data_IF_128035272920
#
_entry.id   IF_128035272920
#
_cell.length_a   1.000
_cell.length_b   1.000
_cell.length_c   1.000
_cell.angle_alpha   90.00
_cell.angle_beta   90.00
_cell.angle_gamma   90.00
#
_symmetry.space_group_name_H-M   'P 1'
#
loop_
_entity.id
_entity.type
_entity.pdbx_description
1 polymer ?
#
# COMPACT_ATOMS: atom_id res chain seq x y z
N UNK A 1 2.87 5.14 -35.45
CA UNK A 1 1.80 5.59 -35.10
C UNK A 1 1.07 5.31 -34.36
N UNK A 2 0.92 6.43 -33.49
CA UNK A 2 0.37 6.05 -31.98
C UNK A 2 -1.18 5.11 -32.12
N UNK A 3 -0.88 4.71 -30.52
CA UNK A 3 -2.34 3.85 -30.73
C UNK A 3 -3.11 4.32 -29.67
N UNK A 4 -4.62 5.03 -29.87
CA UNK A 4 -5.62 5.76 -29.42
C UNK A 4 -5.98 4.91 -28.56
N UNK A 5 -6.09 5.61 -26.87
CA UNK A 5 -6.21 4.97 -25.49
C UNK A 5 -7.82 5.20 -25.30
N UNK A 6 -9.22 3.71 -24.91
CA UNK A 6 -10.02 4.37 -24.69
C UNK A 6 -10.54 3.29 -23.42
N UNK A 7 -11.35 2.99 -22.59
CA UNK A 7 -11.78 2.59 -22.09
C UNK A 7 -11.48 0.50 -22.20
N UNK A 8 -11.34 0.15 -23.56
CA UNK A 8 -10.85 -0.93 -23.91
C UNK A 8 -9.83 -1.70 -23.76
N UNK A 9 -9.02 -0.32 -23.84
CA UNK A 9 -7.38 -0.82 -23.81
C UNK A 9 -6.19 0.06 -23.08
N UNK A 10 -7.23 0.35 -21.49
CA UNK A 10 -6.84 1.31 -20.82
C UNK A 10 -5.85 0.56 -20.15
N UNK A 11 -6.45 -0.51 -19.69
CA UNK A 11 -5.32 -1.21 -18.44
C UNK A 11 -4.10 -1.69 -19.13
N UNK A 12 -4.20 -2.15 -20.16
CA UNK A 12 -3.17 -2.29 -20.89
C UNK A 12 -2.40 -1.47 -21.11
N UNK A 13 -2.62 -0.51 -21.71
CA UNK A 13 -1.76 0.94 -21.83
C UNK A 13 -1.15 1.81 -20.15
N UNK A 14 -2.12 1.01 -19.50
CA UNK A 14 -1.46 2.10 -18.28
C UNK A 14 -0.38 0.83 -17.22
N UNK A 15 -1.01 0.06 -18.07
CA UNK A 15 0.25 -1.09 -16.96
C UNK A 15 1.59 -0.76 -18.25
N UNK A 16 0.97 -1.12 -19.38
CA UNK A 16 2.41 -0.78 -20.07
C UNK A 16 3.59 0.83 -19.81
N UNK A 17 2.83 1.57 -19.14
CA UNK A 17 3.16 2.76 -18.98
C UNK A 17 4.22 2.61 -17.61
N UNK A 18 3.23 1.98 -17.11
CA UNK A 18 4.00 1.71 -15.23
C UNK A 18 5.17 0.36 -15.17
N UNK A 19 4.92 -0.44 -16.54
CA UNK A 19 6.13 -1.30 -16.36
C UNK A 19 7.31 -0.55 -17.23
N UNK A 20 6.95 0.24 -18.06
CA UNK A 20 8.23 1.54 -18.98
C UNK A 20 9.15 2.21 -17.51
N UNK A 21 8.42 2.47 -16.75
CA UNK A 21 9.28 3.41 -15.96
C UNK A 21 9.56 2.73 -14.82
N UNK A 22 8.31 1.58 -14.51
CA UNK A 22 9.38 0.74 -13.03
C UNK A 22 10.93 0.11 -14.06
N UNK A 23 11.13 -0.32 -15.03
CA UNK A 23 11.88 -1.30 -15.80
C UNK A 23 12.92 -0.19 -15.83
N UNK A 24 12.70 1.63 -16.33
CA UNK A 24 13.54 2.75 -16.39
C UNK A 24 14.42 2.88 -14.77
N UNK A 25 13.33 3.11 -14.14
CA UNK A 25 13.64 3.21 -12.21
C UNK A 25 14.99 2.35 -12.03
N UNK A 26 14.14 0.60 -12.05
CA UNK A 26 15.52 -0.43 -11.95
C UNK A 26 16.76 -0.29 -12.27
N UNK A 27 16.97 0.74 -13.49
CA UNK A 27 18.01 0.69 -14.29
C UNK A 27 17.85 -0.81 -15.68
N UNK A 28 17.25 -1.30 -15.94
CA UNK A 28 17.14 -2.46 -16.90
C UNK A 28 15.63 -3.39 -16.31
N UNK A 29 15.81 -4.60 -17.16
CA UNK A 29 14.84 -5.36 -16.94
C UNK A 29 15.06 -6.41 -16.23
N UNK A 30 14.54 -7.46 -15.24
CA UNK A 30 15.01 -8.00 -14.17
C UNK A 30 16.33 -7.60 -13.08
N UNK A 31 15.87 -6.59 -13.07
CA UNK A 31 16.82 -5.48 -11.70
C UNK A 31 15.42 -5.49 -10.69
N UNK A 32 15.82 -5.51 -9.48
CA UNK A 32 15.02 -4.57 -8.53
C UNK A 32 15.61 -3.28 -8.13
N UNK A 33 14.58 -2.50 -8.51
CA UNK A 33 14.55 -1.35 -7.42
C UNK A 33 14.07 -1.56 -6.13
N UNK A 34 15.28 -1.02 -4.84
CA UNK A 34 14.67 -0.81 -3.74
C UNK A 34 14.71 0.41 -3.39
N UNK A 35 13.22 0.53 -2.18
CA UNK A 35 13.16 1.98 -1.88
C UNK A 35 13.97 1.74 -0.51
N UNK A 36 14.95 2.51 -0.38
CA UNK A 36 15.82 2.17 0.83
C UNK A 36 14.97 3.26 1.99
N UNK A 37 14.01 4.44 1.77
CA UNK A 37 13.83 5.05 2.87
C UNK A 37 12.44 5.28 2.72
N UNK A 38 11.74 5.80 3.49
CA UNK A 38 9.98 5.84 3.51
C UNK A 38 10.02 6.75 2.91
N UNK A 39 8.17 6.49 1.85
CA UNK A 39 7.80 7.95 0.88
C UNK A 39 8.18 9.14 2.05
N UNK A 40 8.59 10.23 1.34
CA UNK A 40 8.69 11.58 1.70
C UNK A 40 7.71 12.00 2.25
N UNK A 41 7.27 13.29 3.35
CA UNK A 41 6.34 13.41 3.25
C UNK A 41 6.27 15.03 2.19
N UNK A 42 7.35 15.75 2.07
CA UNK A 42 7.68 17.19 1.30
C UNK A 42 7.11 16.40 -0.36
N UNK A 43 7.25 15.12 -1.10
CA UNK A 43 7.21 14.82 -2.00
C UNK A 43 6.47 13.45 -2.16
N UNK A 44 4.61 14.30 -1.63
CA UNK A 44 3.37 13.10 -2.22
C UNK A 44 3.10 13.02 -3.28
N UNK A 45 3.68 12.41 -4.00
CA UNK A 45 3.15 11.92 -5.38
C UNK A 45 1.52 11.11 -5.66
N UNK A 46 1.36 10.48 -4.64
CA UNK A 46 0.17 9.68 -4.49
C UNK A 46 -1.01 10.07 -3.35
N UNK A 47 -1.97 9.94 -3.72
CA UNK A 47 -2.64 9.85 -2.13
C UNK A 47 -2.91 9.29 -1.42
N UNK A 48 -3.28 9.57 0.09
CA UNK A 48 -3.07 8.68 1.15
C UNK A 48 -1.93 7.11 0.52
N UNK A 49 -0.38 7.96 0.92
CA UNK A 49 0.52 7.57 0.76
C UNK A 49 0.45 6.14 1.94
N UNK A 50 1.23 5.25 1.69
CA UNK A 50 1.79 4.34 2.79
C UNK A 50 2.81 4.48 3.24
N UNK A 51 3.14 4.56 4.54
CA UNK A 51 4.56 4.56 5.47
C UNK A 51 4.96 3.10 5.90
N UNK A 52 4.24 2.10 6.11
CA UNK A 52 4.51 0.93 6.91
C UNK A 52 5.43 0.10 6.04
N UNK A 53 5.65 0.55 4.87
CA UNK A 53 6.24 -0.53 4.44
C UNK A 53 7.42 -0.31 3.36
N UNK A 54 8.38 -0.63 3.38
CA UNK A 54 9.50 -0.27 2.26
C UNK A 54 9.50 -1.15 0.92
N UNK A 55 9.74 -0.91 0.14
CA UNK A 55 9.02 -1.67 -1.53
C UNK A 55 10.28 -1.49 -2.30
N UNK A 56 10.10 -2.69 -2.92
CA UNK A 56 10.58 -3.19 -3.96
C UNK A 56 10.47 -3.32 -5.37
N UNK A 57 10.86 -3.04 -6.49
CA UNK A 57 10.21 -3.43 -7.88
C UNK A 57 11.25 -3.89 -8.79
N UNK A 58 10.71 -4.90 -9.66
CA UNK A 58 11.36 -5.04 -10.68
C UNK A 58 10.39 -5.26 -11.76
N UNK A 59 10.54 -5.01 -12.98
CA UNK A 59 9.98 -5.98 -14.19
C UNK A 59 10.65 -7.16 -15.03
N UNK A 60 9.94 -7.95 -14.67
CA UNK A 60 10.82 -9.34 -15.08
C UNK A 60 10.46 -9.96 -16.11
N UNK A 61 11.31 -10.34 -17.50
CA UNK A 61 10.85 -10.93 -18.85
C UNK A 61 11.15 -12.67 -18.06
N UNK A 62 9.85 -12.89 -18.18
CA UNK A 62 9.31 -14.34 -18.22
C UNK A 62 9.47 -15.73 -19.11
N UNK A 63 9.48 -15.07 -20.21
CA UNK A 63 9.25 -15.95 -21.48
C UNK A 63 10.47 -17.31 -21.64
N UNK A 64 11.49 -17.36 -20.53
CA UNK A 64 11.94 -18.45 -20.23
C UNK A 64 12.15 -19.14 -18.94
N UNK A 65 10.94 -18.54 -18.15
CA UNK A 65 11.08 -18.79 -16.95
C UNK A 65 11.94 -17.80 -16.11
N UNK A 66 11.66 -17.83 -14.58
CA UNK A 66 11.89 -16.94 -13.88
C UNK A 66 11.89 -17.32 -12.47
N UNK A 67 12.95 -16.68 -11.27
CA UNK A 67 12.61 -17.18 -10.18
C UNK A 67 12.45 -16.09 -9.86
N UNK A 68 12.11 -15.65 -8.30
CA UNK A 68 12.27 -14.70 -7.28
C UNK A 68 12.52 -15.51 -5.96
N UNK A 69 13.65 -15.20 -5.27
CA UNK A 69 14.22 -15.58 -4.07
C UNK A 69 13.35 -14.53 -2.92
N UNK A 70 12.72 -15.08 -1.88
CA UNK A 70 12.69 -14.32 -0.78
C UNK A 70 13.20 -14.65 0.41
N UNK A 71 13.95 -13.92 1.05
CA UNK A 71 14.63 -14.02 2.58
C UNK A 71 14.06 -14.41 3.38
N UNK A 72 14.40 -14.97 4.82
CA UNK A 72 13.53 -14.92 5.73
C UNK A 72 14.18 -13.91 6.42
N UNK A 73 12.66 -13.10 6.73
CA UNK A 73 11.87 -11.95 7.45
C UNK A 73 11.56 -13.21 9.24
N UNK A 74 11.66 -13.46 9.34
CA UNK A 74 11.00 -13.94 10.69
C UNK A 74 9.79 -13.39 10.51
N UNK A 75 8.99 -13.22 11.79
CA UNK A 75 7.71 -12.30 12.15
C UNK A 75 7.85 -11.34 11.32
N UNK A 76 8.13 -10.97 10.66
CA UNK A 76 7.92 -9.20 10.48
C UNK A 76 7.50 -9.47 8.31
N UNK A 77 5.98 -8.84 8.58
CA UNK A 77 5.78 -8.75 7.22
C UNK A 77 6.62 -8.31 6.05
N UNK A 78 6.57 -9.51 4.99
CA UNK A 78 6.73 -9.42 3.84
C UNK A 78 6.04 -10.02 2.87
N UNK A 79 5.62 -9.77 1.89
CA UNK A 79 5.03 -10.00 0.56
C UNK A 79 6.04 -9.84 -0.63
N UNK A 80 5.31 -10.73 -1.37
CA UNK A 80 5.77 -10.49 -3.32
C UNK A 80 4.52 -10.68 -3.70
N UNK A 81 4.06 -9.57 -4.11
CA UNK A 81 2.92 -9.20 -5.46
C UNK A 81 3.35 -9.42 -6.84
N UNK A 82 2.71 -10.62 -7.69
CA UNK A 82 3.39 -10.67 -9.21
C UNK A 82 2.01 -9.85 -10.09
N UNK A 83 2.54 -9.34 -11.01
CA UNK A 83 1.30 -8.33 -11.48
C UNK A 83 1.53 -8.12 -12.84
N UNK A 84 0.36 -9.29 -13.62
CA UNK A 84 0.42 -9.69 -15.01
C UNK A 84 0.44 -8.58 -16.04
N UNK A 85 0.38 -8.08 -17.04
CA UNK A 85 0.71 -6.97 -18.11
C UNK A 85 -0.65 -6.64 -18.31
N UNK A 86 -1.72 -7.72 -18.29
CA UNK A 86 -2.90 -7.40 -17.89
C UNK A 86 -3.34 -7.06 -16.85
N UNK A 87 -2.76 -6.65 -15.53
CA UNK A 87 -2.85 -5.82 -14.38
C UNK A 87 -3.55 -6.62 -13.47
N UNK A 88 -3.51 -8.06 -13.91
CA UNK A 88 -3.86 -8.91 -12.50
C UNK A 88 -3.01 -9.46 -11.87
N UNK A 89 -3.66 -9.53 -10.35
CA UNK A 89 -2.95 -10.34 -9.47
C UNK A 89 -2.96 -11.81 -9.03
N UNK A 90 -2.20 -12.14 -9.83
CA UNK A 90 -2.37 -13.71 -10.09
C UNK A 90 -1.75 -14.95 -9.25
N UNK A 91 -0.37 -14.33 -8.24
CA UNK A 91 0.39 -14.73 -7.20
C UNK A 91 0.61 -13.28 -6.22
N UNK A 92 0.54 -13.74 -4.72
CA UNK A 92 1.43 -13.22 -3.81
C UNK A 92 1.91 -14.00 -3.16
N UNK A 93 3.37 -14.09 -2.97
CA UNK A 93 4.00 -15.21 -2.13
C UNK A 93 4.47 -14.15 -0.63
N UNK A 94 4.07 -14.93 0.17
CA UNK A 94 5.01 -14.37 1.68
C UNK A 94 5.18 -15.43 2.37
N UNK A 95 6.47 -15.25 3.25
CA UNK A 95 7.48 -16.33 3.57
C UNK A 95 8.65 -16.21 2.59
N UNK A 96 9.74 -16.83 3.41
CA UNK A 96 11.16 -17.09 2.83
C UNK A 96 11.39 -18.13 1.60
N UNK A 97 11.24 -18.18 0.48
CA UNK A 97 11.68 -19.52 -0.56
C UNK A 97 11.95 -18.59 -2.17
N UNK A 98 11.82 -19.64 -2.64
CA UNK A 98 12.38 -19.80 -4.00
C UNK A 98 10.90 -19.94 -4.43
N UNK A 99 10.16 -18.86 -5.73
CA UNK A 99 9.10 -19.00 -6.29
C UNK A 99 9.34 -18.79 -8.10
N UNK A 100 8.92 -19.80 -8.74
CA UNK A 100 9.00 -19.84 -9.86
C UNK A 100 8.11 -18.54 -10.52
N UNK A 101 8.38 -18.19 -11.89
CA UNK A 101 7.18 -17.40 -12.79
C UNK A 101 7.51 -17.62 -13.90
N UNK A 102 6.19 -18.13 -14.08
CA UNK A 102 6.10 -18.88 -15.51
C UNK A 102 5.26 -17.88 -16.34
N UNK A 103 5.31 -17.97 -17.87
CA UNK A 103 4.18 -17.59 -18.59
C UNK A 103 2.86 -18.32 -18.70
N UNK A 104 2.32 -19.63 -18.45
CA UNK A 104 1.42 -20.51 -18.35
C UNK A 104 0.75 -20.07 -16.93
N UNK A 105 1.80 -19.45 -16.25
CA UNK A 105 0.62 -19.08 -14.60
C UNK A 105 0.50 -17.55 -14.91
N UNK A 106 1.15 -17.04 -15.79
CA UNK A 106 0.67 -15.59 -15.64
C UNK A 106 0.10 -14.70 -16.82
N UNK A 107 0.14 -16.22 -17.92
CA UNK A 107 -0.50 -15.36 -19.17
C UNK A 107 0.48 -14.49 -20.08
N UNK A 108 1.28 -13.58 -19.41
CA UNK A 108 2.07 -12.52 -20.00
C UNK A 108 3.79 -13.35 -19.92
N UNK A 109 4.17 -12.65 -21.14
CA UNK A 109 5.57 -13.09 -21.29
C UNK A 109 6.63 -11.94 -19.95
N UNK A 110 5.77 -11.11 -19.38
CA UNK A 110 6.79 -9.61 -18.61
C UNK A 110 5.84 -9.74 -17.56
N UNK A 111 6.12 -9.97 -16.23
CA UNK A 111 5.36 -9.27 -14.88
C UNK A 111 5.93 -7.82 -14.27
N UNK A 112 5.24 -7.68 -13.43
CA UNK A 112 6.36 -6.64 -12.05
C UNK A 112 5.93 -7.54 -10.89
N UNK A 113 7.09 -7.51 -10.62
CA UNK A 113 7.07 -7.85 -9.02
C UNK A 113 7.73 -6.91 -8.07
N UNK A 114 6.35 -6.52 -7.30
CA UNK A 114 6.54 -5.74 -6.42
C UNK A 114 6.41 -6.07 -4.83
N UNK A 115 7.68 -5.87 -4.14
CA UNK A 115 7.68 -7.07 -2.71
C UNK A 115 7.34 -5.34 -1.82
N UNK A 116 6.73 -6.05 -0.65
CA UNK A 116 6.35 -4.90 0.47
C UNK A 116 6.70 -5.57 1.69
N UNK A 117 7.92 -4.84 2.51
CA UNK A 117 8.39 -4.97 3.67
C UNK A 117 8.27 -3.84 5.01
N UNK A 118 7.40 -4.80 5.85
CA UNK A 118 7.28 -3.55 6.86
C UNK A 118 8.43 -3.09 7.37
N UNK A 119 7.90 -1.77 7.76
CA UNK A 119 9.28 -0.80 8.43
C UNK A 119 8.85 0.21 9.68
N UNK A 120 9.70 0.06 10.68
CA UNK A 120 9.42 1.46 11.47
C UNK A 120 9.77 2.40 10.84
N UNK A 121 9.05 3.40 10.56
CA UNK A 121 9.56 4.87 9.58
C UNK A 121 10.40 5.96 10.55
N UNK A 122 10.19 5.71 11.79
CA UNK A 122 10.85 6.78 12.81
C UNK A 122 12.48 5.77 13.17
N UNK A 123 12.26 4.55 13.07
CA UNK A 123 13.39 4.20 13.53
C UNK A 123 14.70 3.96 12.14
N UNK A 124 15.61 4.39 12.56
CA UNK A 124 16.52 4.34 11.42
C UNK A 124 17.64 3.24 11.68
N UNK A 125 17.85 2.47 12.86
CA UNK A 125 18.13 1.14 12.64
C UNK A 125 17.13 0.09 12.04
N UNK A 126 16.36 0.24 12.33
CA UNK A 126 14.98 -0.85 11.52
C UNK A 126 14.86 -0.63 10.01
N UNK A 127 14.78 0.61 9.42
CA UNK A 127 15.28 0.73 8.32
C UNK A 127 16.63 0.44 7.79
N UNK A 128 17.36 -0.04 8.41
CA UNK A 128 18.61 -0.08 7.68
C UNK A 128 18.70 -1.90 7.94
N UNK A 129 17.69 -2.66 8.65
CA UNK A 129 17.33 -3.79 8.87
C UNK A 129 16.74 -4.60 7.51
N UNK A 130 15.70 -3.72 7.29
CA UNK A 130 14.50 -3.68 6.14
C UNK A 130 15.94 -3.94 4.51
N UNK A 131 16.68 -2.41 4.58
CA UNK A 131 17.28 -2.27 3.34
C UNK A 131 18.32 -4.04 3.38
N UNK A 132 18.85 -4.81 4.56
CA UNK A 132 19.70 -5.51 4.93
C UNK A 132 19.06 -6.54 3.89
N UNK A 133 17.77 -6.79 4.47
CA UNK A 133 16.16 -7.77 4.14
C UNK A 133 16.39 -8.06 2.27
N UNK A 134 15.99 -6.19 1.92
CA UNK A 134 15.94 -5.96 0.52
C UNK A 134 17.29 -6.69 -0.11
N UNK A 135 18.25 -6.56 -0.08
CA UNK A 135 19.99 -6.90 -0.43
C UNK A 135 19.53 -8.42 -0.60
N UNK A 136 19.07 -9.26 0.07
CA UNK A 136 18.81 -10.61 0.25
C UNK A 136 17.35 -11.07 -0.44
N UNK A 137 17.29 -9.93 -1.62
CA UNK A 137 15.92 -10.33 -2.41
C UNK A 137 16.70 -10.93 -3.84
N UNK A 138 16.57 -12.10 -4.72
CA UNK A 138 17.24 -12.42 -5.53
C UNK A 138 15.69 -12.67 -6.80
N UNK A 139 16.95 -12.35 -8.24
CA UNK A 139 15.94 -12.80 -9.13
C UNK A 139 16.98 -13.33 -10.36
N UNK A 140 16.76 -14.47 -10.79
CA UNK A 140 17.44 -15.49 -11.79
C UNK A 140 16.09 -15.31 -13.04
N UNK A 141 16.53 -15.24 -14.21
CA UNK A 141 15.35 -14.94 -14.96
C UNK A 141 16.45 -15.85 -16.76
N UNK A 142 15.32 -16.73 -16.89
CA UNK A 142 16.09 -17.70 -17.96
C UNK A 142 15.76 -16.68 -19.35
N UNK A 143 15.66 -15.03 -19.41
CA UNK A 143 15.95 -14.49 -21.02
C UNK A 143 16.10 -13.08 -19.94
N UNK A 144 16.42 -12.27 -20.89
CA UNK A 144 16.42 -10.66 -20.41
C UNK A 144 16.02 -9.76 -21.75
N UNK A 145 15.10 -10.31 -22.44
CA UNK A 145 14.29 -9.28 -23.29
C UNK A 145 13.78 -7.84 -22.47
N UNK A 146 13.98 -6.73 -22.71
CA UNK A 146 13.97 -5.43 -22.66
C UNK A 146 12.10 -5.30 -22.80
N UNK A 147 10.86 -4.98 -21.79
CA UNK A 147 10.22 -4.79 -21.91
C UNK A 147 9.93 -3.57 -22.64
N UNK A 148 9.60 -3.10 -23.81
CA UNK A 148 9.06 -2.23 -24.85
C UNK A 148 7.87 -2.10 -25.06
N UNK A 149 7.38 -0.65 -24.26
CA UNK A 149 5.85 -0.05 -24.14
C UNK A 149 5.62 0.35 -25.64
N UNK A 150 4.14 -0.07 -26.34
CA UNK A 150 3.61 0.51 -27.66
C UNK A 150 3.88 1.88 -27.16
N UNK A 151 3.69 2.72 -28.76
CA UNK A 151 3.76 4.45 -28.66
C UNK A 151 1.96 4.78 -28.42
N UNK A 152 1.28 5.30 -27.50
CA UNK A 152 -0.17 5.39 -27.30
C UNK A 152 -0.24 7.08 -27.26
N UNK A 153 -0.80 7.03 -27.61
CA UNK A 153 -1.46 8.79 -28.04
C UNK A 153 -1.96 9.83 -26.78
N UNK A 154 -0.53 10.30 -26.34
CA UNK A 154 -1.00 11.15 -25.01
C UNK A 154 -2.38 11.64 -24.51
N UNK A 155 -3.08 12.41 -25.77
CA UNK A 155 -4.19 12.76 -25.66
C UNK A 155 -5.31 12.30 -24.93
N UNK A 156 -5.72 11.09 -25.99
CA UNK A 156 -6.61 10.33 -25.41
C UNK A 156 -6.23 8.94 -24.33
N UNK A 157 -5.32 8.86 -24.06
CA UNK A 157 -4.66 8.38 -23.15
C UNK A 157 -5.03 9.26 -21.55
N UNK A 158 -4.59 10.33 -21.49
CA UNK A 158 -4.79 11.34 -20.43
C UNK A 158 -6.43 11.35 -20.19
N UNK A 159 -6.86 11.84 -21.07
CA UNK A 159 -8.42 11.78 -21.36
C UNK A 159 -9.14 10.50 -20.88
N UNK A 160 -8.82 8.97 -21.29
CA UNK A 160 -9.37 8.26 -20.70
C UNK A 160 -8.87 7.85 -18.82
N UNK A 161 -8.02 8.18 -19.05
CA UNK A 161 -7.49 8.06 -17.30
C UNK A 161 -8.17 8.98 -16.49
N UNK A 162 -8.41 10.84 -16.76
CA UNK A 162 -9.10 11.54 -16.06
C UNK A 162 -10.81 11.10 -15.53
N UNK A 163 -11.18 10.66 -17.26
CA UNK A 163 -12.41 10.31 -16.98
C UNK A 163 -12.73 9.17 -15.86
N UNK A 164 -11.75 8.39 -15.69
CA UNK A 164 -11.77 6.86 -14.88
C UNK A 164 -11.51 7.65 -13.59
N UNK A 165 -10.59 8.54 -13.18
CA UNK A 165 -10.60 9.34 -12.15
C UNK A 165 -11.73 10.09 -11.31
N UNK A 166 -12.42 10.29 -12.45
CA UNK A 166 -13.47 11.05 -11.94
C UNK A 166 -14.65 9.94 -11.78
N UNK A 167 -14.52 8.79 -11.79
CA UNK A 167 -15.28 7.48 -11.84
C UNK A 167 -15.21 7.25 -10.39
N UNK A 168 -13.41 7.19 -9.95
CA UNK A 168 -13.43 6.90 -8.95
C UNK A 168 -13.98 7.22 -7.45
N UNK A 169 -14.12 9.02 -7.73
CA UNK A 169 -14.43 9.71 -6.50
C UNK A 169 -15.84 9.55 -5.82
N UNK A 170 -16.50 8.29 -6.58
CA UNK A 170 -17.57 7.80 -6.32
C UNK A 170 -18.07 6.54 -5.60
N UNK A 171 -16.57 6.19 -5.46
CA UNK A 171 -16.54 4.71 -4.69
C UNK A 171 -16.42 4.90 -3.64
N UNK A 172 -16.53 3.95 -2.52
CA UNK A 172 -16.57 3.77 -1.15
C UNK A 172 -15.39 2.92 -1.05
N UNK A 173 -14.82 2.35 -1.50
CA UNK A 173 -13.44 1.79 -1.35
C UNK A 173 -13.00 0.93 -2.51
N UNK A 174 -11.84 0.23 -2.43
CA UNK A 174 -11.13 -0.51 -3.56
C UNK A 174 -11.85 -1.95 -3.50
N UNK A 175 -12.77 -2.58 -3.16
CA UNK A 175 -12.77 -3.93 -3.00
C UNK A 175 -13.05 -4.12 -4.56
N UNK A 176 -12.77 -5.56 -5.00
CA UNK A 176 -12.54 -6.05 -5.97
C UNK A 176 -11.88 -5.40 -7.12
N UNK A 177 -11.13 -4.23 -7.18
CA UNK A 177 -10.38 -3.81 -8.15
C UNK A 177 -8.99 -4.65 -8.53
N UNK A 178 -8.55 -5.32 -7.87
CA UNK A 178 -7.12 -5.63 -7.56
C UNK A 178 -7.43 -7.36 -7.47
N UNK A 179 -6.43 -8.51 -8.03
CA UNK A 179 -6.97 -9.65 -7.39
C UNK A 179 -6.66 -10.49 -9.13
N UNK A 180 -6.93 -11.60 -8.88
CA UNK A 180 -7.28 -12.81 -10.49
C UNK A 180 -8.34 -12.18 -11.35
N UNK A 181 -8.16 -13.12 -11.95
CA UNK A 181 -9.57 -12.34 -13.34
C UNK A 181 -10.84 -12.78 -12.94
N UNK A 182 -10.40 -13.63 -12.05
CA UNK A 182 -12.02 -14.53 -11.39
C UNK A 182 -12.25 -13.57 -9.97
N UNK A 183 -11.37 -13.10 -9.46
CA UNK A 183 -11.66 -12.48 -8.33
C UNK A 183 -12.18 -10.55 -8.28
N UNK A 184 -11.81 -10.05 -9.47
CA UNK A 184 -11.62 -8.81 -9.88
C UNK A 184 -13.12 -8.63 -10.28
N UNK A 185 -14.29 -7.18 -10.27
CA UNK A 185 -15.10 -6.80 -10.94
C UNK A 185 -14.54 -6.38 -12.14
N UNK A 186 -14.96 -6.17 -13.21
CA UNK A 186 -14.42 -5.81 -14.56
C UNK A 186 -14.31 -4.27 -14.67
N UNK A 187 -15.45 -3.78 -13.96
CA UNK A 187 -15.29 -2.22 -13.95
C UNK A 187 -14.91 -1.68 -12.72
N UNK A 188 -15.05 -2.00 -11.69
CA UNK A 188 -13.68 -2.03 -10.32
C UNK A 188 -12.30 -2.17 -11.01
N UNK A 189 -12.14 -3.43 -11.90
CA UNK A 189 -10.17 -3.56 -12.35
C UNK A 189 -10.54 -2.29 -13.15
N UNK A 190 -10.97 -1.66 -14.19
CA UNK A 190 -10.78 -0.47 -15.35
C UNK A 190 -10.42 0.59 -14.37
N UNK A 191 -11.67 1.17 -13.31
CA UNK A 191 -11.16 2.17 -12.80
C UNK A 191 -9.77 2.38 -11.54
N UNK A 192 -9.46 1.00 -11.14
CA UNK A 192 -8.76 0.74 -10.36
C UNK A 192 -7.17 0.91 -11.16
N UNK A 193 -6.95 0.36 -12.16
CA UNK A 193 -5.85 0.44 -12.95
C UNK A 193 -5.35 1.98 -13.18
N UNK A 194 -5.88 2.93 -12.94
CA UNK A 194 -6.17 4.23 -12.89
C UNK A 194 -5.89 5.26 -11.42
N UNK A 195 -6.82 4.14 -10.35
CA UNK A 195 -6.45 4.85 -9.37
C UNK A 195 -5.86 4.47 -8.58
N UNK A 196 -5.23 3.45 -8.62
CA UNK A 196 -4.21 2.82 -7.22
C UNK A 196 -3.44 1.51 -7.88
N UNK A 197 -3.02 1.81 -9.61
CA UNK A 197 -2.23 1.00 -10.06
C UNK A 197 -1.45 -0.11 -9.34
N UNK A 198 -0.98 -1.15 -9.24
CA UNK A 198 -0.57 -2.04 -8.16
C UNK A 198 -0.85 -2.07 -6.95
N UNK A 199 -2.26 -1.60 -6.67
CA UNK A 199 -2.73 -2.39 -5.36
C UNK A 199 -2.90 -3.89 -4.73
N UNK A 200 -2.99 -4.09 -3.35
CA UNK A 200 -3.32 -5.59 -3.07
C UNK A 200 -4.51 -6.16 -3.37
N UNK A 201 -5.14 -7.40 -3.66
CA UNK A 201 -6.68 -7.75 -3.84
C UNK A 201 -6.73 -7.35 -2.13
N UNK A 202 -8.17 -7.30 -1.89
CA UNK A 202 -9.25 -7.37 -0.58
C UNK A 202 -8.57 -7.77 0.25
N UNK A 203 -7.77 -9.44 -0.18
CA UNK A 203 -7.70 -10.60 0.77
C UNK A 203 -6.82 -9.96 1.73
N UNK A 204 -5.61 -9.25 0.95
CA UNK A 204 -4.33 -9.18 1.23
C UNK A 204 -4.36 -7.83 2.01
N UNK A 205 -4.69 -6.43 1.47
CA UNK A 205 -5.16 -5.66 2.50
C UNK A 205 -6.50 -4.67 1.67
N UNK A 206 -6.92 -4.53 3.23
CA UNK A 206 -7.87 -3.47 2.95
C UNK A 206 -8.26 -2.40 3.91
N UNK A 207 -8.95 -1.57 3.10
CA UNK A 207 -8.76 0.07 3.82
C UNK A 207 -9.93 0.29 3.90
N UNK A 208 -10.37 1.05 5.30
CA UNK A 208 -11.24 1.46 5.55
C UNK A 208 -10.99 2.92 6.04
N UNK A 209 -11.55 3.74 5.08
CA UNK A 209 -11.34 5.18 5.06
C UNK A 209 -12.63 5.93 5.94
N UNK A 210 -11.92 6.88 6.86
CA UNK A 210 -13.00 7.42 7.87
C UNK A 210 -12.87 8.93 7.61
N UNK A 211 -13.73 9.52 7.83
CA UNK A 211 -13.89 11.56 7.73
C UNK A 211 -14.52 10.93 9.26
N UNK A 212 -14.10 11.72 10.12
CA UNK A 212 -14.67 12.04 11.65
C UNK A 212 -15.58 12.62 11.53
N UNK A 213 -15.79 13.63 10.76
CA UNK A 213 -16.99 14.75 10.98
C UNK A 213 -17.29 14.88 12.28
N UNK A 214 -15.96 15.09 13.28
CA UNK A 214 -16.15 15.36 14.84
C UNK A 214 -15.53 17.25 15.07
N UNK A 215 -16.61 17.75 16.17
CA UNK A 215 -16.06 18.87 16.36
C UNK A 215 -14.52 18.76 16.84
N UNK A 216 -13.50 19.87 16.37
CA UNK A 216 -12.51 20.17 17.06
C UNK A 216 -12.19 19.57 18.32
N UNK A 217 -11.23 19.09 18.35
CA UNK A 217 -10.91 18.66 19.92
C UNK A 217 -9.70 17.61 19.64
N UNK A 218 -9.44 16.67 20.89
CA UNK A 218 -8.38 15.56 21.05
C UNK A 218 -9.65 14.18 20.93
N UNK A 219 -9.31 13.42 20.31
CA UNK A 219 -9.96 12.04 20.28
C UNK A 219 -8.78 10.51 20.54
N UNK A 220 -9.91 9.73 20.64
CA UNK A 220 -8.72 8.49 20.97
C UNK A 220 -9.62 7.20 20.27
N UNK A 221 -9.03 6.33 19.75
CA UNK A 221 -9.29 5.04 19.28
C UNK A 221 -8.87 3.76 19.84
N UNK A 222 -9.49 2.94 20.50
CA UNK A 222 -8.87 1.61 21.29
C UNK A 222 -8.84 0.61 19.88
N UNK A 223 -8.22 0.12 19.47
CA UNK A 223 -8.13 -0.98 18.77
C UNK A 223 -7.50 -2.63 19.41
N UNK A 224 -8.51 -3.19 19.69
CA UNK A 224 -8.71 -4.59 20.55
C UNK A 224 -8.74 -5.23 19.35
N UNK A 225 -8.06 -6.96 19.26
CA UNK A 225 -8.68 -8.41 18.62
C UNK A 225 -8.89 -7.85 17.33
N UNK A 226 -8.09 -6.94 16.87
CA UNK A 226 -8.24 -6.54 15.04
C UNK A 226 -7.58 -8.12 14.17
N UNK A 227 -9.17 -8.03 13.52
CA UNK A 227 -8.93 -9.27 13.04
C UNK A 227 -7.75 -9.62 11.87
N UNK A 228 -6.83 -9.63 11.86
CA UNK A 228 -5.95 -9.53 10.97
C UNK A 228 -4.61 -10.67 11.23
N UNK A 229 -4.35 -11.22 10.04
CA UNK A 229 -2.77 -12.28 10.08
C UNK A 229 -1.61 -11.54 9.85
N UNK A 230 -1.55 -10.25 9.68
CA UNK A 230 -0.34 -9.76 9.40
C UNK A 230 -0.11 -8.55 11.14
N UNK A 231 -0.83 -7.32 10.01
CA UNK A 231 -1.00 -6.29 10.78
C UNK A 231 -1.90 -5.41 10.62
N UNK A 232 -2.05 -4.36 11.45
CA UNK A 232 -2.88 -2.87 11.31
C UNK A 232 -2.31 -1.51 11.41
N UNK A 233 -3.08 -0.94 10.34
CA UNK A 233 -1.77 0.52 10.90
C UNK A 233 -3.07 2.06 10.76
N UNK A 234 -3.18 2.61 11.25
CA UNK A 234 -3.51 4.09 11.02
C UNK A 234 -3.31 5.18 10.85
N UNK A 235 -2.87 6.00 9.60
CA UNK A 235 -2.26 6.82 9.22
C UNK A 235 -3.59 8.20 8.81
N UNK A 236 -2.90 9.56 9.45
CA UNK A 236 -3.56 10.68 9.49
C UNK A 236 -3.28 11.33 7.96
N UNK A 237 -4.57 12.15 7.54
CA UNK A 237 -3.87 13.13 6.42
C UNK A 237 -4.83 14.11 6.54
N UNK A 238 -4.33 15.11 5.45
CA UNK A 238 -5.38 16.82 5.49
C UNK A 238 -6.46 16.32 4.63
N UNK A 239 -7.10 17.28 4.45
CA UNK A 239 -8.86 17.33 3.81
C UNK A 239 -8.21 16.61 2.52
N UNK A 240 -6.71 16.77 1.69
CA UNK A 240 -6.48 16.62 0.35
C UNK A 240 -6.64 15.24 0.28
N UNK A 241 -6.22 14.40 1.36
CA UNK A 241 -5.61 13.00 1.62
C UNK A 241 -4.35 13.03 1.65
N UNK A 242 -3.39 14.22 2.05
CA UNK A 242 -1.77 13.92 1.95
C UNK A 242 -1.49 13.97 3.40
N UNK A 243 -0.42 13.44 3.85
CA UNK A 243 0.01 14.05 4.95
C UNK A 243 0.66 15.54 4.96
N UNK A 244 0.33 15.84 6.03
CA UNK A 244 0.15 17.39 6.56
C UNK A 244 1.83 17.21 7.60
N UNK A 245 2.93 17.92 7.24
CA UNK A 245 3.99 18.12 7.80
C UNK A 245 3.69 18.66 9.59
N UNK A 246 4.79 17.61 10.56
CA UNK A 246 4.09 18.04 11.39
C UNK A 246 5.73 18.44 12.61
N UNK A 247 5.99 18.70 13.54
CA UNK A 247 7.12 19.22 14.32
C UNK A 247 7.42 17.65 14.90
N UNK A 248 6.55 16.71 15.51
CA UNK A 248 7.20 15.52 16.09
C UNK A 248 7.29 14.58 14.92
N UNK A 249 6.81 14.44 13.77
CA UNK A 249 7.20 13.67 12.84
C UNK A 249 6.61 12.72 12.64
N UNK A 250 4.89 12.62 13.60
CA UNK A 250 4.08 10.99 14.13
C UNK A 250 3.19 11.59 12.84
N UNK A 251 2.80 10.69 11.89
CA UNK A 251 1.54 10.26 11.02
C UNK A 251 0.70 8.99 11.03
N UNK A 252 1.56 8.05 11.70
CA UNK A 252 0.69 6.70 11.35
C UNK A 252 1.17 6.08 13.08
N UNK A 253 0.66 4.98 13.77
CA UNK A 253 0.54 4.19 14.35
C UNK A 253 0.28 2.90 13.81
N UNK A 254 0.39 1.87 14.13
CA UNK A 254 0.64 0.26 13.64
C UNK A 254 0.50 -0.68 14.71
N UNK A 255 0.28 -2.08 14.94
CA UNK A 255 0.39 -2.96 15.58
C UNK A 255 1.39 -3.39 16.06
N UNK A 256 2.45 -3.71 15.21
CA UNK A 256 3.85 -3.80 15.67
C UNK A 256 4.86 -2.61 16.70
N UNK A 257 4.44 -1.10 16.02
CA UNK A 257 5.10 -0.26 16.67
C UNK A 257 4.82 0.58 17.38
N UNK A 258 3.32 0.51 17.93
CA UNK A 258 2.02 1.05 18.60
C UNK A 258 2.46 0.50 20.09
N UNK A 259 2.62 1.07 20.99
CA UNK A 259 2.57 1.17 22.52
C UNK A 259 1.53 0.28 23.06
N UNK A 260 1.25 -0.90 23.62
CA UNK A 260 -0.01 -1.48 24.20
C UNK A 260 -0.24 -1.29 25.22
N UNK A 261 -1.78 -1.27 25.45
CA UNK A 261 -2.14 -0.48 26.86
C UNK A 261 -1.89 -2.58 27.78
N UNK A 262 -2.56 -2.76 29.10
CA UNK A 262 -1.95 -3.76 29.81
C UNK A 262 -2.63 -4.80 29.60
N UNK A 263 -4.09 -4.35 29.24
CA UNK A 263 -4.56 -5.78 28.26
C UNK A 263 -4.47 -6.08 26.98
N UNK A 264 -2.90 -5.72 26.21
CA UNK A 264 -2.64 -5.53 24.93
C UNK A 264 -3.39 -5.31 23.82
N UNK A 265 -4.86 -4.36 23.98
CA UNK A 265 -4.98 -3.16 23.04
C UNK A 265 -4.19 -1.62 22.77
N UNK A 266 -3.83 -1.20 21.60
CA UNK A 266 -3.78 -0.09 21.15
C UNK A 266 -4.81 0.70 21.36
N UNK A 267 -4.36 1.81 22.18
CA UNK A 267 -5.06 3.46 22.40
C UNK A 267 -4.79 3.98 20.88
N UNK A 268 -5.07 4.50 20.10
CA UNK A 268 -4.58 5.56 19.03
C UNK A 268 -4.96 7.01 19.39
N UNK A 269 -4.34 7.98 19.59
CA UNK A 269 -4.92 9.54 19.85
C UNK A 269 -4.22 10.24 18.87
N UNK A 270 -5.48 10.87 18.67
CA UNK A 270 -5.82 11.92 17.73
C UNK A 270 -5.56 13.71 18.17
N UNK A 271 -4.56 13.84 18.58
CA UNK A 271 -4.35 15.23 18.91
C UNK A 271 -4.29 16.79 18.51
N UNK A 272 -5.03 17.49 18.88
CA UNK A 272 -4.44 18.95 18.55
C UNK A 272 -3.11 19.48 19.06
N UNK A 273 -2.40 19.01 19.45
CA UNK A 273 -1.45 19.32 20.01
C UNK A 273 -0.16 18.56 19.52
N UNK A 274 0.57 18.99 18.81
CA UNK A 274 1.85 18.51 17.66
C UNK A 274 3.00 17.81 18.97
N UNK A 275 3.44 18.12 19.87
CA UNK A 275 4.24 17.79 21.38
C UNK A 275 3.72 17.03 21.80
N UNK A 276 2.20 16.46 21.74
CA UNK A 276 1.77 15.64 22.78
C UNK A 276 2.55 14.63 22.70
N UNK A 277 3.29 14.19 24.60
CA UNK A 277 4.72 13.16 24.63
C UNK A 277 3.54 11.95 25.14
N UNK A 278 2.21 11.91 25.01
CA UNK A 278 1.47 10.26 25.34
C UNK A 278 1.82 9.90 24.01
N UNK A 279 1.81 8.04 24.23
CA UNK A 279 2.11 7.33 23.36
C UNK A 279 1.10 6.98 22.36
N UNK A 280 1.49 6.53 21.09
CA UNK A 280 0.33 6.22 19.90
C UNK A 280 -0.23 8.03 19.58
N UNK A 281 0.00 8.99 19.85
CA UNK A 281 0.07 10.17 19.46
C UNK A 281 0.02 10.41 18.03
N UNK A 282 -0.97 10.91 17.26
CA UNK A 282 -0.90 11.23 15.97
C UNK A 282 -1.73 12.80 15.92
N UNK A 283 -0.68 13.87 15.55
CA UNK A 283 -1.24 15.47 15.33
C UNK A 283 -2.32 15.32 14.34
N UNK A 284 -3.32 16.17 14.29
CA UNK A 284 -4.92 16.00 13.61
C UNK A 284 -4.33 17.28 13.05
N UNK A 285 -4.41 17.46 11.22
CA UNK A 285 -4.75 18.87 10.57
C UNK A 285 -6.41 19.10 10.75
N UNK A 286 -6.44 20.25 10.23
CA UNK A 286 -8.21 20.70 10.46
C UNK A 286 -8.55 20.37 9.13
N UNK A 287 -9.61 19.29 8.93
CA UNK A 287 -10.72 18.84 8.06
C UNK A 287 -9.53 17.50 7.69
N UNK A 288 -9.26 16.87 8.81
CA UNK A 288 -8.05 15.80 8.95
C UNK A 288 -9.29 14.46 8.78
N UNK A 289 -8.77 13.73 7.51
CA UNK A 289 -9.19 12.30 7.82
C UNK A 289 -8.27 10.96 7.77
N UNK A 290 -8.74 9.99 8.10
CA UNK A 290 -7.31 8.71 8.41
C UNK A 290 -8.17 7.33 7.69
N UNK A 291 -7.11 6.76 7.06
CA UNK A 291 -7.06 5.19 6.86
C UNK A 291 -6.52 4.12 7.85
N UNK A 292 -7.25 3.33 7.65
CA UNK A 292 -6.96 2.39 8.72
C UNK A 292 -6.99 1.17 7.41
N UNK A 293 -5.51 0.77 7.57
CA UNK A 293 -5.10 -0.48 7.07
C UNK A 293 -5.20 -1.47 7.53
N UNK A 294 -5.82 -2.73 6.72
CA UNK A 294 -5.73 -4.39 7.43
C UNK A 294 -5.44 -5.35 6.65
N UNK A 295 -3.83 -5.40 7.00
CA UNK A 295 -2.93 -6.62 5.90
C UNK A 295 -3.52 -8.14 6.12
N UNK A 296 -3.61 -8.45 5.20
CA UNK A 296 -4.44 -10.41 5.63
C UNK A 296 -5.72 -10.02 6.48
N UNK A 297 -6.70 -9.32 6.32
CA UNK A 297 -7.56 -9.62 7.29
C UNK A 297 -8.21 -10.54 6.83
N UNK A 298 -8.67 -11.12 8.21
CA UNK A 298 -9.52 -12.33 8.34
C UNK A 298 -11.29 -11.78 8.06
N UNK A 299 -11.86 -12.77 7.45
CA UNK A 299 -13.42 -12.76 7.35
C UNK A 299 -13.88 -12.08 8.02
N UNK A 300 -13.98 -11.50 9.19
CA UNK A 300 -14.96 -10.46 9.68
C UNK A 300 -14.88 -8.92 9.35
N UNK A 301 -13.65 -9.03 8.92
CA UNK A 301 -13.52 -7.46 8.66
C UNK A 301 -14.43 -7.57 6.81
N UNK A 302 -14.03 -8.99 6.05
CA UNK A 302 -14.84 -8.66 4.85
C UNK A 302 -16.11 -8.69 4.69
N UNK A 303 -16.84 -9.37 5.98
CA UNK A 303 -17.74 -9.57 5.93
C UNK A 303 -19.10 -8.16 6.94
N UNK A 304 -18.10 -7.75 7.06
CA UNK A 304 -18.48 -6.54 8.19
C UNK A 304 -18.83 -6.91 9.78
N UNK A 305 -18.67 -8.03 10.26
CA UNK A 305 -19.01 -8.32 11.23
C UNK A 305 -17.91 -7.84 12.22
N UNK A 306 -16.62 -7.52 12.27
CA UNK A 306 -15.95 -6.39 12.84
C UNK A 306 -15.71 -5.28 12.05
N UNK A 307 -16.48 -3.94 12.55
CA UNK A 307 -16.25 -2.78 12.62
C UNK A 307 -14.96 -1.96 13.18
N UNK A 308 -14.17 -0.81 12.42
CA UNK A 308 -13.57 -0.15 12.70
C UNK A 308 -14.66 0.79 14.27
N UNK A 309 -13.13 0.80 15.45
CA UNK A 309 -14.31 1.30 16.44
C UNK A 309 -14.48 2.28 16.66
N UNK A 310 -15.34 3.18 17.21
CA UNK A 310 -15.82 4.70 17.04
C UNK A 310 -14.72 5.56 18.01
N UNK A 311 -14.26 6.67 17.35
CA UNK A 311 -13.64 7.62 17.71
C UNK A 311 -14.39 8.01 19.30
N UNK A 312 -13.80 8.43 20.44
CA UNK A 312 -14.34 8.66 21.33
C UNK A 312 -13.82 10.46 21.75
N UNK A 313 -14.32 11.24 22.38
CA UNK A 313 -13.93 12.84 22.83
C UNK A 313 -12.38 12.02 23.92
N UNK A 314 -11.06 12.47 23.94
CA UNK A 314 -10.21 12.25 25.08
C UNK A 314 -11.39 13.16 25.76
N UNK A 315 -11.13 12.13 27.61
CA UNK A 315 -11.37 12.85 27.89
C UNK A 315 -10.23 13.47 29.28
N UNK A 316 -10.51 15.13 29.64
CA UNK A 316 -9.71 15.94 30.04
C UNK A 316 -8.84 14.82 31.23
N UNK A 317 -7.49 14.72 31.20
CA UNK A 317 -7.04 13.71 33.19
C UNK A 317 -7.48 14.77 33.14
N UNK A 318 -8.14 14.65 34.60
CA UNK A 318 -8.33 14.64 35.50
C UNK A 318 -7.04 14.96 36.38
N UNK A 319 -6.66 16.62 36.67
CA UNK A 319 -5.13 16.76 37.66
C UNK A 319 -5.40 16.09 38.94
N UNK A 320 -4.86 14.56 39.39
CA UNK A 320 -4.77 13.90 39.62
C UNK A 320 -3.63 13.53 40.53
N UNK A 321 -2.83 14.08 41.52
CA UNK A 321 -2.13 13.56 42.19
C UNK A 321 -0.80 13.81 42.25
N UNK A 322 0.08 15.08 41.98
CA UNK A 322 1.19 14.83 42.89
C UNK A 322 1.10 14.32 44.29
N UNK A 323 1.88 13.33 44.60
CA UNK A 323 2.46 13.84 46.12
C UNK A 323 3.49 13.95 46.48
#
# INVERSE_FOLDING_TARGET
MTTTVSVDNFVRAETDRMFAAIQADAGGINAFRHNREPAPIDEQTVIRLNRDTLYSFAVVDISAGARVTLPDAGDRYMSAMVVNNDHYVDAIFHGAGTYELTVDQFGTEHVMVGVRTLVDPADAADIAEVSRLQDRITLEAGSARPFVSPEYDAVSFDGTRDGLLQLATFLSGFDRMFGTREEVDPVRHLIGAAAGWGGLPTSEASYVGVEPRVDPGDYEMTLEDVPVDAFWSISVYNARGFFEPTSSGRYTINSITGVPNDDGSITVRFVTDPEDPRPNAIPVPDGWNFLVRLYRPRAEVLDGTWTVPPLVPATEVSPGLQA
#
